data_IF_199751937551
#
_entry.id   IF_199751937551
#
_cell.length_a   1.000
_cell.length_b   1.000
_cell.length_c   1.000
_cell.angle_alpha   90.00
_cell.angle_beta   90.00
_cell.angle_gamma   90.00
#
_symmetry.space_group_name_H-M   'P 1'
#
loop_
_entity.id
_entity.type
_entity.pdbx_description
1 polymer ?
#
# COMPACT_ATOMS: atom_id res chain seq x y z
N UNK A 1 -49.73 -9.08 1.19
CA UNK A 1 -48.70 -8.80 -0.20
C UNK A 1 -47.85 -7.95 0.55
N UNK A 2 -48.19 -7.07 1.40
CA UNK A 2 -47.35 -6.46 1.97
C UNK A 2 -46.04 -7.19 3.31
N UNK A 3 -46.40 -7.72 3.54
CA UNK A 3 -45.42 -9.04 3.97
C UNK A 3 -44.37 -9.58 3.13
N UNK A 4 -44.76 -9.66 2.10
CA UNK A 4 -43.71 -10.42 0.89
C UNK A 4 -42.65 -9.37 0.72
N UNK A 5 -43.22 -7.93 0.50
CA UNK A 5 -42.62 -6.82 -0.38
C UNK A 5 -41.42 -6.40 1.36
N UNK A 6 -42.04 -6.69 2.67
CA UNK A 6 -41.08 -6.50 3.44
C UNK A 6 -40.04 -6.90 3.88
N UNK A 7 -40.56 -8.33 3.68
CA UNK A 7 -39.70 -9.17 3.79
C UNK A 7 -38.32 -9.37 2.69
N UNK A 8 -38.22 -8.69 1.23
CA UNK A 8 -37.24 -8.34 0.22
C UNK A 8 -36.74 -7.56 0.58
N UNK A 9 -36.98 -6.11 1.20
CA UNK A 9 -36.68 -5.08 1.67
C UNK A 9 -35.92 -5.51 3.17
N UNK A 10 -36.09 -6.32 3.71
CA UNK A 10 -34.92 -6.74 4.87
C UNK A 10 -33.95 -7.50 4.27
N UNK A 11 -34.20 -8.00 3.27
CA UNK A 11 -33.47 -8.86 2.53
C UNK A 11 -32.36 -8.34 1.64
N UNK A 12 -32.65 -7.06 1.09
CA UNK A 12 -31.59 -6.22 0.42
C UNK A 12 -31.04 -5.56 0.92
N UNK A 13 -31.68 -5.09 2.62
CA UNK A 13 -31.07 -4.40 3.59
C UNK A 13 -29.90 -5.02 3.92
N UNK A 14 -30.30 -6.45 4.61
CA UNK A 14 -29.07 -7.23 4.55
C UNK A 14 -27.87 -7.54 3.66
N UNK A 15 -28.21 -7.71 2.23
CA UNK A 15 -27.34 -7.80 1.35
C UNK A 15 -26.32 -6.66 1.34
N UNK A 16 -26.99 -5.33 1.81
CA UNK A 16 -26.72 -4.19 1.04
C UNK A 16 -25.32 -3.97 2.36
N UNK A 17 -25.34 -4.36 3.48
CA UNK A 17 -24.81 -4.16 4.71
C UNK A 17 -23.76 -5.28 4.65
N UNK A 18 -23.70 -6.28 4.20
CA UNK A 18 -22.63 -7.36 3.84
C UNK A 18 -21.80 -6.57 2.85
N UNK A 19 -22.43 -6.32 1.86
CA UNK A 19 -21.40 -5.37 0.40
C UNK A 19 -20.67 -4.15 1.03
N UNK A 20 -21.32 -3.72 1.33
CA UNK A 20 -20.24 -2.17 2.70
C UNK A 20 -19.62 -2.29 3.36
N UNK A 21 -19.98 -3.53 4.20
CA UNK A 21 -18.36 -4.38 4.97
C UNK A 21 -17.86 -4.62 4.21
N UNK A 22 -18.05 -5.31 3.11
CA UNK A 22 -16.78 -5.81 2.31
C UNK A 22 -16.49 -4.59 1.38
N UNK A 23 -16.76 -3.69 1.43
CA UNK A 23 -16.04 -2.83 0.64
C UNK A 23 -15.24 -2.07 1.55
N UNK A 24 -15.65 -2.05 2.61
CA UNK A 24 -14.73 -1.18 3.38
C UNK A 24 -13.91 -2.02 3.32
N UNK A 25 -13.28 -3.28 3.48
CA UNK A 25 -12.76 -4.24 4.10
C UNK A 25 -11.58 -4.15 3.14
N UNK A 26 -11.85 -3.94 1.80
CA UNK A 26 -11.23 -4.00 0.32
C UNK A 26 -10.63 -2.25 0.81
N UNK A 27 -11.42 -1.52 0.89
CA UNK A 27 -10.46 -0.47 0.79
C UNK A 27 -9.20 0.05 1.24
N UNK A 28 -9.27 -1.18 2.96
CA UNK A 28 -8.55 -0.77 3.58
C UNK A 28 -7.89 -1.59 3.44
N UNK A 29 -7.80 -2.05 2.87
CA UNK A 29 -6.94 -3.65 2.08
C UNK A 29 -6.26 -2.61 1.38
N UNK A 30 -6.55 -1.88 0.07
CA UNK A 30 -6.06 -1.08 -1.21
C UNK A 30 -5.17 -0.28 0.08
N UNK A 31 -5.74 0.13 0.95
CA UNK A 31 -4.87 1.35 1.64
C UNK A 31 -3.50 1.01 2.11
N UNK A 32 -4.07 -0.01 2.87
CA UNK A 32 -2.22 -0.80 2.74
C UNK A 32 -1.26 -1.01 1.89
N UNK A 33 -2.02 -1.92 1.14
CA UNK A 33 -1.12 -1.93 -0.21
C UNK A 33 -0.44 -0.89 -0.56
N UNK A 34 -1.20 0.22 -0.59
CA UNK A 34 -0.53 1.82 -1.02
C UNK A 34 0.60 1.75 0.01
N UNK A 35 0.29 1.56 1.13
CA UNK A 35 1.22 2.60 1.98
C UNK A 35 2.36 1.27 1.83
N UNK A 36 2.32 -0.25 1.74
CA UNK A 36 3.60 -0.90 1.54
C UNK A 36 4.55 -0.48 0.26
N UNK A 37 3.04 -0.24 -0.39
CA UNK A 37 4.25 0.38 -2.03
C UNK A 37 5.13 1.37 -1.79
N UNK A 38 4.63 2.46 -1.09
CA UNK A 38 5.25 3.62 -1.13
C UNK A 38 6.42 3.57 -0.02
N UNK A 39 6.20 2.76 1.23
CA UNK A 39 7.43 2.52 1.72
C UNK A 39 9.08 1.30 1.30
N UNK A 40 8.26 1.11 0.01
CA UNK A 40 9.05 -0.18 -0.49
C UNK A 40 9.74 0.87 -1.40
N UNK A 41 8.95 1.43 -2.25
CA UNK A 41 9.42 2.40 -3.54
C UNK A 41 10.63 3.76 -2.11
N UNK A 42 10.41 4.29 -1.41
CA UNK A 42 11.45 4.98 -0.46
C UNK A 42 12.84 4.08 -0.43
N UNK A 43 12.05 2.44 0.11
CA UNK A 43 13.46 1.48 0.58
C UNK A 43 14.84 1.76 -0.90
N UNK A 44 13.46 1.06 -2.24
CA UNK A 44 14.84 1.34 -3.01
C UNK A 44 15.44 2.53 -3.18
N UNK A 45 14.64 3.78 -3.58
CA UNK A 45 15.59 4.84 -4.17
C UNK A 45 16.66 5.66 -2.99
N UNK A 46 16.51 4.99 -1.43
CA UNK A 46 17.41 4.67 -0.78
C UNK A 46 18.79 4.33 -1.07
N UNK A 47 18.57 2.79 -1.54
CA UNK A 47 19.60 2.27 -1.69
C UNK A 47 20.25 2.12 -3.27
N UNK A 48 19.22 2.79 -3.91
CA UNK A 48 19.96 2.96 -5.27
C UNK A 48 20.64 4.31 -4.93
N UNK A 49 20.46 5.43 -4.01
CA UNK A 49 21.63 6.47 -3.81
C UNK A 49 22.47 6.12 -3.32
N UNK A 50 22.76 5.22 -2.42
CA UNK A 50 23.82 4.56 -1.75
C UNK A 50 24.71 4.15 -2.80
N UNK A 51 24.11 2.89 -3.36
CA UNK A 51 24.45 2.42 -4.50
C UNK A 51 25.35 3.62 -5.74
N UNK A 52 25.16 4.54 -5.73
CA UNK A 52 25.53 5.41 -6.40
C UNK A 52 26.71 6.43 -5.98
N UNK A 53 26.48 7.05 -4.65
CA UNK A 53 27.39 7.45 -3.62
C UNK A 53 28.41 6.98 -3.43
N UNK A 54 28.46 5.77 -2.82
CA UNK A 54 30.11 4.93 -2.35
C UNK A 54 30.89 5.00 -3.06
N UNK A 55 30.72 5.00 -4.39
CA UNK A 55 31.46 5.13 -5.95
C UNK A 55 32.35 5.80 -5.88
N UNK A 56 31.26 6.80 -5.62
CA UNK A 56 32.24 8.12 -5.32
C UNK A 56 33.27 8.48 -3.76
N UNK A 57 32.49 8.30 -2.82
CA UNK A 57 33.18 8.43 -1.75
C UNK A 57 34.76 7.34 -1.85
N UNK A 58 34.33 6.35 -1.86
CA UNK A 58 35.56 5.28 -2.03
C UNK A 58 36.44 5.75 -2.65
N UNK A 59 36.25 6.14 -3.95
CA UNK A 59 37.23 6.94 -4.89
C UNK A 59 37.69 7.67 -3.57
N UNK A 60 37.34 8.89 -4.21
CA UNK A 60 38.19 9.87 -2.81
C UNK A 60 38.74 9.76 -1.77
N UNK A 61 38.39 8.72 -1.06
CA UNK A 61 39.02 8.07 -0.05
C UNK A 61 40.31 7.11 -0.70
N UNK A 62 39.91 6.34 -1.19
CA UNK A 62 40.82 5.50 -1.85
C UNK A 62 42.07 5.94 -1.88
N UNK A 63 41.62 6.89 -3.57
CA UNK A 63 42.75 7.38 -3.69
C UNK A 63 43.47 8.36 -2.83
N UNK A 64 42.59 9.28 -2.13
CA UNK A 64 43.32 9.93 -1.58
C UNK A 64 44.07 9.52 -0.75
N UNK A 65 43.71 8.30 -0.28
CA UNK A 65 44.89 7.57 0.80
C UNK A 65 45.92 7.74 -0.38
N UNK A 66 45.53 6.81 -1.17
CA UNK A 66 46.44 6.84 -1.97
C UNK A 66 47.79 7.59 -2.23
N UNK A 67 47.68 8.52 -2.34
CA UNK A 67 48.45 9.37 -2.61
C UNK A 67 49.14 9.88 -1.56
#
# INVERSE_FOLDING_TARGET
>A
MTAAIEAKIQQHRAELTRQRGRLAELRRSVADARAMCARLEGAVLALEELSAAPATDTDGVGEDAAP
#
